data_IF_467218601618
#
_entry.id   IF_467218601618
#
_cell.length_a   1.000
_cell.length_b   1.000
_cell.length_c   1.000
_cell.angle_alpha   90.00
_cell.angle_beta   90.00
_cell.angle_gamma   90.00
#
_symmetry.space_group_name_H-M   'P 1'
#
loop_
_entity.id
_entity.type
_entity.pdbx_description
1 polymer ?
#
# COMPACT_ATOMS: atom_id res chain seq x y z
N UNK A 1 4.93 2.22 -52.37
CA UNK A 1 5.33 3.06 -51.71
C UNK A 1 6.63 2.56 -51.00
N UNK A 2 7.53 3.21 -51.98
CA UNK A 2 9.60 2.91 -51.17
C UNK A 2 9.56 3.17 -49.63
N UNK A 3 9.53 2.14 -49.14
CA UNK A 3 9.31 2.90 -47.12
C UNK A 3 11.20 2.95 -47.29
N UNK A 4 11.51 4.66 -46.80
CA UNK A 4 13.01 4.94 -47.09
C UNK A 4 13.40 4.21 -45.68
N UNK A 5 14.75 3.40 -45.77
CA UNK A 5 15.24 2.98 -44.58
C UNK A 5 16.20 3.63 -43.42
N UNK A 6 16.24 5.28 -43.93
CA UNK A 6 16.87 5.79 -43.27
C UNK A 6 15.52 6.59 -42.45
N UNK A 7 14.69 6.33 -42.31
CA UNK A 7 13.96 6.89 -41.35
C UNK A 7 13.77 6.23 -40.01
N UNK A 8 14.07 4.94 -39.79
CA UNK A 8 13.73 4.11 -38.70
C UNK A 8 14.75 3.85 -37.77
N UNK A 9 15.96 4.84 -38.26
CA UNK A 9 17.51 4.79 -37.46
C UNK A 9 16.67 5.79 -36.10
N UNK A 10 16.26 7.27 -36.65
CA UNK A 10 16.23 8.37 -36.03
C UNK A 10 14.67 7.86 -35.40
N UNK A 11 13.95 7.44 -35.71
CA UNK A 11 12.49 7.24 -35.00
C UNK A 11 12.99 6.02 -33.53
N UNK A 12 13.89 5.19 -33.61
CA UNK A 12 14.43 4.15 -32.56
C UNK A 12 15.18 5.21 -31.49
N UNK A 13 16.28 6.12 -32.02
CA UNK A 13 16.47 7.00 -30.54
C UNK A 13 15.54 8.27 -30.47
N UNK A 14 14.81 8.45 -31.02
CA UNK A 14 13.69 9.01 -29.92
C UNK A 14 12.57 8.07 -29.22
N UNK A 15 12.53 6.73 -29.58
CA UNK A 15 11.06 5.76 -28.53
C UNK A 15 12.29 5.78 -27.56
N UNK A 16 13.67 5.57 -26.89
CA UNK A 16 14.73 5.50 -26.25
C UNK A 16 14.00 6.50 -25.08
N UNK A 17 13.92 7.70 -25.71
CA UNK A 17 14.34 9.02 -24.28
C UNK A 17 12.18 8.93 -23.92
N UNK A 18 11.20 8.44 -24.74
CA UNK A 18 10.02 8.51 -23.96
C UNK A 18 9.85 7.71 -22.85
N UNK A 19 10.90 6.55 -22.81
CA UNK A 19 10.76 5.33 -21.33
C UNK A 19 11.87 5.86 -20.61
N UNK A 20 12.34 7.20 -21.03
CA UNK A 20 13.17 7.70 -19.67
C UNK A 20 12.34 8.67 -19.14
N UNK A 21 11.13 9.29 -19.26
CA UNK A 21 10.54 10.11 -18.67
C UNK A 21 9.98 9.86 -17.83
N UNK A 22 9.46 9.36 -16.93
CA UNK A 22 8.78 8.78 -15.78
C UNK A 22 9.90 7.71 -14.63
N UNK A 23 10.51 8.70 -13.78
CA UNK A 23 10.24 8.06 -12.55
C UNK A 23 8.86 7.97 -12.50
N UNK A 24 8.88 6.58 -12.44
CA UNK A 24 7.41 5.98 -11.71
C UNK A 24 7.61 5.85 -10.29
N UNK A 25 7.06 6.96 -9.75
CA UNK A 25 6.35 7.13 -8.45
C UNK A 25 5.14 6.31 -8.81
N UNK A 26 5.40 4.93 -8.81
CA UNK A 26 4.12 3.88 -8.58
C UNK A 26 3.60 4.57 -7.33
N UNK A 27 2.64 5.05 -7.74
CA UNK A 27 1.74 5.45 -6.23
C UNK A 27 1.35 4.65 -6.13
N UNK A 28 2.22 3.79 -4.93
CA UNK A 28 1.58 3.26 -4.19
C UNK A 28 -0.24 2.63 -3.82
N UNK A 29 -1.11 2.25 -4.54
CA UNK A 29 -1.64 2.26 -4.23
C UNK A 29 -2.07 1.48 -2.98
N UNK A 30 -2.61 2.70 -2.31
CA UNK A 30 -2.34 2.10 -0.42
C UNK A 30 -3.18 1.44 -0.40
N UNK A 31 -3.05 -0.03 0.08
CA UNK A 31 -4.40 -0.96 0.66
C UNK A 31 -5.08 -0.25 1.94
N UNK A 32 -6.35 0.54 2.03
CA UNK A 32 -6.71 0.44 2.86
C UNK A 32 -6.88 -0.69 4.11
N UNK A 33 -6.94 -1.32 3.45
CA UNK A 33 -6.61 -2.92 4.69
C UNK A 33 -5.50 -2.59 5.44
N UNK A 34 -4.11 -1.93 5.22
CA UNK A 34 -3.00 -2.14 5.77
C UNK A 34 -2.92 -1.02 6.95
N UNK A 35 -3.28 0.12 6.44
CA UNK A 35 -4.17 1.48 7.33
C UNK A 35 -4.53 0.89 8.30
N UNK A 36 -5.94 0.54 8.20
CA UNK A 36 -6.93 0.46 9.24
C UNK A 36 -6.50 -1.10 9.97
N UNK A 37 -5.46 -2.06 9.66
CA UNK A 37 -4.59 -2.34 10.40
C UNK A 37 -4.00 -2.17 11.23
N UNK A 38 -2.91 -0.97 10.96
CA UNK A 38 -2.02 -0.27 11.92
C UNK A 38 -2.89 0.55 12.67
N UNK A 39 -3.52 1.02 12.02
CA UNK A 39 -4.47 1.57 13.44
C UNK A 39 -5.00 0.69 14.25
N UNK A 40 -5.99 0.00 13.98
CA UNK A 40 -6.59 -1.31 15.10
C UNK A 40 -5.22 -1.62 15.77
N UNK A 41 -4.02 -1.85 15.77
CA UNK A 41 -2.91 -2.75 16.48
C UNK A 41 -2.88 -1.35 17.21
N UNK A 42 -2.76 -0.18 16.84
CA UNK A 42 -2.23 0.76 17.60
C UNK A 42 -3.26 0.87 18.94
N UNK A 43 -4.69 1.17 18.43
CA UNK A 43 -5.66 1.16 18.86
C UNK A 43 -6.45 0.30 20.13
N UNK A 44 -5.97 -1.46 19.97
CA UNK A 44 -6.09 -2.38 20.63
C UNK A 44 -4.96 -2.52 21.76
N UNK A 45 -3.66 -1.51 21.49
CA UNK A 45 -2.12 -1.83 22.28
C UNK A 45 -2.73 -0.60 23.48
N UNK A 46 -3.49 0.34 23.30
CA UNK A 46 -3.35 1.47 23.58
C UNK A 46 -4.79 1.25 24.51
N UNK A 47 -5.83 0.44 24.37
CA UNK A 47 -6.80 -0.40 25.10
C UNK A 47 -6.33 -1.72 26.11
N UNK A 48 -5.55 -2.06 25.80
CA UNK A 48 -4.90 -3.74 26.13
C UNK A 48 -4.20 -2.47 27.60
N UNK A 49 -3.42 -2.09 27.26
CA UNK A 49 -2.50 -1.16 28.32
C UNK A 49 -3.58 -0.41 29.58
N UNK A 50 -4.27 0.31 29.27
CA UNK A 50 -5.30 1.08 30.10
C UNK A 50 -5.88 0.66 30.47
N UNK A 51 -6.32 -0.33 30.23
CA UNK A 51 -7.68 -1.48 30.49
C UNK A 51 -7.14 -2.64 31.35
N UNK A 52 -5.63 -2.89 31.65
CA UNK A 52 -5.00 -3.92 32.50
C UNK A 52 -3.54 -3.48 33.26
N UNK A 53 -3.41 -2.10 33.50
CA UNK A 53 -2.71 -1.39 33.91
C UNK A 53 -1.30 -2.12 33.33
N UNK A 54 -0.94 -2.34 32.49
CA UNK A 54 0.43 -2.38 31.42
C UNK A 54 1.08 -4.43 31.54
N UNK A 55 -0.65 -4.76 31.69
CA UNK A 55 0.01 -6.29 31.65
C UNK A 55 0.50 -6.77 30.16
N UNK A 56 1.58 -6.93 30.13
CA UNK A 56 2.03 -7.25 28.51
C UNK A 56 1.08 -8.42 27.84
N UNK A 57 0.63 -9.40 28.32
CA UNK A 57 -0.36 -10.52 28.09
C UNK A 57 -1.27 -9.71 27.15
N UNK A 58 -2.31 -8.70 28.22
CA UNK A 58 -3.27 -8.08 27.73
C UNK A 58 -3.07 -7.31 26.55
N UNK A 59 -2.13 -6.45 26.63
CA UNK A 59 -1.73 -5.71 25.51
C UNK A 59 -1.48 -6.72 23.76
N UNK A 60 -0.97 -7.48 23.85
CA UNK A 60 -0.62 -8.52 22.98
C UNK A 60 -2.00 -9.13 22.37
N UNK A 61 -2.54 -9.16 23.28
CA UNK A 61 -4.29 -9.85 22.94
C UNK A 61 -4.99 -8.55 22.23
N UNK A 62 -4.76 -7.53 22.95
CA UNK A 62 -6.01 -6.20 22.78
C UNK A 62 -5.21 -6.03 21.19
N UNK A 63 -3.61 -5.72 21.09
CA UNK A 63 -3.07 -5.47 19.64
C UNK A 63 -3.89 -6.94 18.23
N UNK A 64 -3.59 -7.87 18.80
CA UNK A 64 -3.57 -8.75 17.99
C UNK A 64 -5.36 -8.84 17.30
N UNK A 65 -6.24 -8.65 18.35
CA UNK A 65 -7.90 -8.70 18.37
C UNK A 65 -8.15 -7.03 17.63
N UNK A 66 -7.14 -6.13 17.47
CA UNK A 66 -7.64 -4.90 17.25
C UNK A 66 -6.79 -4.91 15.74
N UNK A 67 -6.04 -5.40 15.58
CA UNK A 67 -5.27 -5.47 14.27
C UNK A 67 -6.52 -6.63 13.10
N UNK A 68 -6.78 -7.64 13.40
CA UNK A 68 -7.75 -8.66 12.50
C UNK A 68 -9.18 -7.61 12.57
N UNK A 69 -10.13 -7.08 13.28
CA UNK A 69 -11.01 -6.37 13.03
C UNK A 69 -10.27 -5.19 12.08
N UNK A 70 -9.41 -4.45 12.36
CA UNK A 70 -8.71 -3.23 11.76
C UNK A 70 -8.36 -3.98 10.18
N UNK A 71 -8.02 -4.54 10.24
CA UNK A 71 -7.38 -5.49 8.85
C UNK A 71 -8.95 -5.91 8.10
N UNK A 72 -10.04 -6.83 8.82
CA UNK A 72 -11.23 -6.89 8.09
C UNK A 72 -12.05 -5.34 7.48
N UNK A 73 -12.07 -4.77 8.60
CA UNK A 73 -12.63 -3.10 8.25
C UNK A 73 -12.35 -2.93 6.63
N UNK A 74 -10.72 -2.52 6.63
CA UNK A 74 -9.90 -2.26 5.80
C UNK A 74 -10.16 -2.70 4.59
N UNK A 75 -10.13 -3.97 4.76
CA UNK A 75 -10.25 -5.59 3.31
C UNK A 75 -11.76 -4.91 2.65
N UNK A 76 -12.70 -4.82 3.42
CA UNK A 76 -14.43 -4.47 2.85
C UNK A 76 -13.95 -3.41 2.31
N UNK A 77 -13.16 -1.95 2.84
CA UNK A 77 -13.28 -0.90 2.03
C UNK A 77 -12.76 -1.03 0.80
N UNK A 78 -10.88 -2.08 0.98
CA UNK A 78 -10.41 -2.46 -0.44
C UNK A 78 -11.16 -3.07 -1.46
N UNK A 79 -12.57 -3.46 -0.93
CA UNK A 79 -12.63 -4.89 -1.88
C UNK A 79 -14.47 -3.59 -2.23
N UNK A 80 -14.79 -2.66 -1.99
CA UNK A 80 -15.66 -1.89 -2.76
C UNK A 80 -15.39 -0.57 -3.03
N UNK A 81 -14.34 -0.39 -3.30
CA UNK A 81 -13.23 0.40 -4.67
C UNK A 81 -12.70 -0.18 -5.42
#
# INVERSE_FOLDING_TARGET
MARSHHRKKHKQHVQQFKHKGDFAVSKAKGKASYTFLIIGVIVGFLIGYFATNGLVGWMGIGSAAGGVVGYFIGTRIDAGK
#
